data_IF_054834382905
#
_entry.id   IF_054834382905
#
_cell.length_a   1.000
_cell.length_b   1.000
_cell.length_c   1.000
_cell.angle_alpha   90.00
_cell.angle_beta   90.00
_cell.angle_gamma   90.00
#
_symmetry.space_group_name_H-M   'P 1'
#
loop_
_entity.id
_entity.type
_entity.pdbx_description
1 polymer ?
#
# COMPACT_ATOMS: atom_id res chain seq x y z
N UNK A 1 20.92 13.68 2.09
CA UNK A 1 22.26 12.86 3.58
C UNK A 1 22.79 12.00 2.19
N UNK A 2 24.05 12.24 1.71
CA UNK A 2 24.79 11.33 1.15
C UNK A 2 25.31 10.06 1.43
N UNK A 3 25.14 8.90 1.64
CA UNK A 3 25.27 7.96 1.84
C UNK A 3 26.94 7.57 0.60
N UNK A 4 27.98 7.86 1.42
CA UNK A 4 29.04 7.67 0.16
C UNK A 4 29.20 6.04 0.55
N UNK A 5 28.85 4.92 -0.31
CA UNK A 5 29.17 3.66 -0.21
C UNK A 5 30.65 3.25 -0.76
N UNK A 6 31.80 2.99 0.60
CA UNK A 6 32.89 2.41 0.36
C UNK A 6 33.12 1.20 -0.07
N UNK A 7 32.62 0.45 -1.05
CA UNK A 7 33.03 -0.52 -1.88
C UNK A 7 32.39 -1.20 -2.79
N UNK A 8 33.48 -0.37 -3.90
CA UNK A 8 33.43 -0.62 -5.17
C UNK A 8 34.88 -0.05 -6.19
N UNK A 9 35.77 -0.63 -5.56
CA UNK A 9 37.21 0.15 -5.86
C UNK A 9 38.22 -1.07 -6.20
N UNK A 10 37.62 -1.70 -7.55
CA UNK A 10 38.83 -2.41 -7.67
C UNK A 10 38.48 -2.38 -9.55
N UNK A 11 39.42 -1.91 -10.16
CA UNK A 11 39.21 -1.94 -11.97
C UNK A 11 37.80 -0.87 -12.22
N UNK A 12 38.22 0.38 -12.71
CA UNK A 12 38.44 0.86 -13.64
C UNK A 12 38.56 2.64 -13.38
N UNK A 13 39.95 2.89 -13.25
CA UNK A 13 39.94 4.30 -12.64
C UNK A 13 40.55 4.73 -14.16
N UNK A 14 39.01 5.07 -15.12
CA UNK A 14 38.93 6.13 -15.87
C UNK A 14 40.14 7.86 -15.59
N UNK A 15 40.89 7.85 -16.40
CA UNK A 15 41.54 8.81 -16.11
C UNK A 15 41.03 10.29 -16.16
N UNK A 16 41.20 11.54 -15.82
CA UNK A 16 40.37 12.56 -15.56
C UNK A 16 40.18 13.01 -17.06
N UNK A 17 40.70 13.26 -17.53
CA UNK A 17 40.94 12.97 -19.15
C UNK A 17 39.85 12.43 -20.20
N UNK A 18 39.47 11.26 -19.53
CA UNK A 18 38.11 10.56 -20.22
C UNK A 18 36.87 10.29 -19.78
N UNK A 19 36.63 11.64 -19.27
CA UNK A 19 35.21 11.93 -18.32
C UNK A 19 34.35 12.84 -19.54
N UNK A 20 33.31 12.16 -20.26
CA UNK A 20 32.37 12.76 -20.77
C UNK A 20 32.42 14.34 -20.50
N UNK A 21 32.44 15.83 -21.13
CA UNK A 21 32.37 16.32 -21.04
C UNK A 21 31.25 17.35 -21.56
N UNK A 22 30.80 16.65 -22.90
CA UNK A 22 29.68 17.36 -23.80
C UNK A 22 28.23 16.79 -23.14
N UNK A 23 26.89 17.20 -23.38
CA UNK A 23 25.87 16.69 -22.77
C UNK A 23 25.42 15.12 -23.51
N UNK A 24 25.82 15.19 -24.81
CA UNK A 24 25.77 14.04 -25.87
C UNK A 24 26.53 12.87 -25.40
N UNK A 25 27.90 13.21 -25.30
CA UNK A 25 28.76 12.06 -24.55
C UNK A 25 28.47 11.42 -23.09
N UNK A 26 27.57 12.24 -22.34
CA UNK A 26 27.45 11.92 -20.90
C UNK A 26 25.91 10.91 -21.56
N UNK A 27 24.86 11.19 -22.13
CA UNK A 27 23.65 10.35 -22.82
C UNK A 27 24.36 9.54 -23.12
N UNK A 28 25.67 9.34 -24.09
CA UNK A 28 25.71 7.91 -24.71
C UNK A 28 26.32 7.41 -23.55
N UNK A 29 27.66 7.64 -22.73
CA UNK A 29 27.82 7.02 -21.74
C UNK A 29 26.19 6.34 -20.38
N UNK A 30 25.28 7.29 -20.36
CA UNK A 30 24.59 7.00 -19.51
C UNK A 30 23.85 5.65 -20.30
N UNK A 31 23.53 5.44 -21.71
CA UNK A 31 22.30 4.65 -22.27
C UNK A 31 23.56 3.87 -21.85
N UNK A 32 24.71 3.37 -22.23
CA UNK A 32 25.90 2.35 -22.05
C UNK A 32 25.32 1.12 -20.87
N UNK A 33 25.74 2.41 -19.83
CA UNK A 33 25.11 1.84 -18.40
C UNK A 33 24.08 1.47 -17.98
N UNK A 34 22.67 2.24 -18.58
CA UNK A 34 21.45 1.38 -18.29
C UNK A 34 21.20 0.00 -19.17
N UNK A 35 22.13 0.01 -20.10
CA UNK A 35 21.44 -0.78 -21.54
C UNK A 35 22.93 -2.31 -20.21
N UNK A 36 23.61 -1.96 -19.63
CA UNK A 36 24.45 -3.03 -18.68
C UNK A 36 23.68 -2.92 -17.51
N UNK A 37 23.06 -2.62 -17.05
CA UNK A 37 21.83 -3.00 -15.49
C UNK A 37 21.32 -3.59 -16.46
N UNK A 38 20.16 -3.68 -17.41
CA UNK A 38 19.52 -3.74 -17.60
C UNK A 38 19.55 -5.50 -18.10
N UNK A 39 20.58 -5.78 -18.64
CA UNK A 39 21.92 -7.47 -18.76
C UNK A 39 21.59 -7.97 -17.89
N UNK A 40 22.10 -7.29 -16.31
CA UNK A 40 22.08 -7.77 -14.97
C UNK A 40 20.98 -8.09 -14.34
N UNK A 41 19.69 -6.79 -14.36
CA UNK A 41 19.04 -6.52 -13.73
C UNK A 41 17.72 -7.25 -13.71
N UNK A 42 17.38 -7.12 -15.12
CA UNK A 42 16.10 -7.39 -16.01
C UNK A 42 15.95 -5.87 -16.75
N UNK A 43 14.95 -5.94 -17.67
CA UNK A 43 14.67 -4.71 -18.59
C UNK A 43 13.54 -4.38 -17.52
N UNK A 44 13.76 -2.97 -17.23
CA UNK A 44 12.82 -1.48 -16.51
C UNK A 44 13.52 -1.55 -14.98
N UNK A 45 14.49 -2.28 -15.13
CA UNK A 45 15.14 -2.14 -13.81
C UNK A 45 15.86 -0.17 -13.48
N UNK A 46 16.02 0.28 -15.05
CA UNK A 46 16.33 1.91 -14.50
C UNK A 46 14.82 2.39 -15.85
N UNK A 47 14.37 3.18 -15.13
CA UNK A 47 13.72 4.07 -16.56
C UNK A 47 13.55 5.59 -16.22
N UNK A 48 13.42 6.02 -17.04
CA UNK A 48 13.22 7.78 -16.87
C UNK A 48 11.45 7.50 -16.14
N UNK A 49 11.80 8.44 -15.76
CA UNK A 49 10.43 8.99 -15.13
C UNK A 49 9.10 9.72 -16.03
N UNK A 50 9.57 10.53 -16.36
CA UNK A 50 8.61 10.93 -17.68
C UNK A 50 8.79 10.29 -19.19
N UNK A 51 9.08 8.79 -18.91
CA UNK A 51 8.78 7.94 -20.09
C UNK A 51 6.93 7.53 -20.07
N UNK A 52 6.30 7.59 -20.91
CA UNK A 52 5.05 7.04 -20.64
C UNK A 52 5.07 5.44 -20.35
N UNK A 53 5.83 4.70 -20.63
CA UNK A 53 5.95 3.60 -20.21
C UNK A 53 6.10 3.27 -18.79
N UNK A 54 6.23 4.29 -17.80
CA UNK A 54 6.40 4.54 -16.37
C UNK A 54 4.91 4.76 -15.44
N UNK A 55 3.69 5.01 -16.50
CA UNK A 55 2.87 4.65 -15.79
C UNK A 55 2.57 3.38 -15.48
N UNK A 56 3.10 2.92 -14.61
CA UNK A 56 2.31 1.30 -14.15
C UNK A 56 0.92 1.52 -13.88
N UNK A 57 0.70 0.99 -15.10
CA UNK A 57 -1.20 0.57 -14.43
C UNK A 57 -1.24 0.04 -13.18
N UNK A 58 -1.39 1.11 -12.38
CA UNK A 58 -1.86 0.58 -10.91
C UNK A 58 -3.30 0.31 -11.16
N UNK A 59 -3.86 -0.82 -11.08
CA UNK A 59 -5.10 -1.37 -10.36
C UNK A 59 -5.49 -0.75 -9.41
N UNK A 60 -6.77 0.12 -9.67
CA UNK A 60 -7.46 0.90 -8.46
C UNK A 60 -8.68 0.20 -8.36
N UNK A 61 -9.25 0.23 -6.80
CA UNK A 61 -10.51 -0.14 -6.78
C UNK A 61 -11.44 1.43 -5.75
N UNK A 62 -12.47 1.55 -6.72
CA UNK A 62 -12.97 3.03 -6.75
C UNK A 62 -13.77 3.49 -5.33
N UNK A 63 -13.67 3.90 -4.49
CA UNK A 63 -14.01 5.23 -3.00
C UNK A 63 -14.91 4.44 -2.87
N UNK A 64 -15.98 4.72 -4.35
CA UNK A 64 -17.87 5.01 -4.48
C UNK A 64 -17.87 6.45 -4.19
N UNK A 65 -16.73 7.40 -4.18
CA UNK A 65 -17.07 9.42 -4.10
C UNK A 65 -16.35 9.26 -5.25
N UNK A 66 -16.95 9.87 -6.51
CA UNK A 66 -16.07 10.30 -7.77
C UNK A 66 -15.22 11.75 -7.91
N UNK A 67 -15.58 12.12 -6.31
CA UNK A 67 -15.06 13.17 -6.40
C UNK A 67 -13.41 13.01 -5.59
N UNK A 68 -13.58 11.86 -4.76
CA UNK A 68 -12.34 11.68 -4.26
C UNK A 68 -10.88 10.60 -5.34
N UNK A 69 -11.87 9.92 -6.03
CA UNK A 69 -11.26 9.17 -6.90
C UNK A 69 -10.37 10.42 -8.09
N UNK A 70 -11.00 11.32 -8.45
CA UNK A 70 -10.16 11.79 -9.72
C UNK A 70 -9.41 12.61 -8.91
N UNK A 71 -9.41 13.13 -7.19
CA UNK A 71 -8.21 13.77 -6.54
C UNK A 71 -6.93 12.83 -6.19
N UNK A 72 -7.07 11.18 -6.25
CA UNK A 72 -6.70 10.60 -6.24
C UNK A 72 -5.86 10.34 -7.40
N UNK A 73 -6.28 10.73 -8.41
CA UNK A 73 -5.80 10.88 -9.60
C UNK A 73 -5.10 9.13 -10.60
N UNK A 74 -5.71 8.32 -9.76
CA UNK A 74 -5.81 7.18 -10.46
C UNK A 74 -7.33 6.28 -10.58
N UNK A 75 -8.32 6.91 -10.01
CA UNK A 75 -9.47 6.42 -10.07
C UNK A 75 -9.98 5.76 -8.80
N UNK A 76 -9.51 5.63 -7.79
CA UNK A 76 -9.35 4.69 -6.27
C UNK A 76 -8.03 4.47 -5.71
N UNK A 77 -8.39 3.66 -4.54
CA UNK A 77 -7.48 3.47 -4.01
C UNK A 77 -6.42 2.06 -5.01
N UNK A 78 -5.17 2.45 -4.57
CA UNK A 78 -4.44 1.41 -5.42
C UNK A 78 -4.25 0.11 -4.46
N UNK A 79 -4.36 -0.82 -5.37
CA UNK A 79 -3.97 -2.45 -4.81
C UNK A 79 -2.71 -2.33 -4.35
N UNK A 80 -3.01 -3.35 -3.50
CA UNK A 80 -1.52 -3.84 -3.53
C UNK A 80 -0.73 -2.88 -2.64
N UNK A 81 -0.76 -2.63 -2.10
CA UNK A 81 -0.68 -0.69 -0.86
C UNK A 81 -1.55 -0.77 0.67
N UNK A 82 -0.40 -0.69 1.04
CA UNK A 82 -1.36 0.14 2.76
C UNK A 82 -1.46 1.20 2.25
N UNK A 83 -2.62 1.66 2.80
CA UNK A 83 -3.52 2.86 2.59
C UNK A 83 -4.01 3.06 4.41
N UNK A 84 -3.61 4.19 4.45
CA UNK A 84 -3.44 4.58 6.05
C UNK A 84 -4.73 6.14 5.59
N UNK A 85 -6.15 6.26 6.42
CA UNK A 85 -7.10 7.03 6.64
C UNK A 85 -7.24 7.94 7.85
N UNK A 86 -6.79 8.74 7.89
CA UNK A 86 -6.54 9.66 9.58
C UNK A 86 -7.19 10.75 9.44
N UNK A 87 -7.88 11.35 10.53
CA UNK A 87 -8.92 12.69 10.71
C UNK A 87 -9.00 12.44 12.02
N UNK A 88 -9.94 13.53 12.56
CA UNK A 88 -10.50 13.52 14.16
C UNK A 88 -11.97 12.58 13.67
N UNK A 89 -12.02 12.60 15.04
CA UNK A 89 -13.37 11.94 15.16
C UNK A 89 -14.62 12.14 14.27
N UNK A 90 -15.41 11.14 14.07
CA UNK A 90 -16.78 11.62 13.50
C UNK A 90 -16.40 12.02 12.01
N UNK A 91 -14.95 11.94 11.60
CA UNK A 91 -14.69 12.65 10.03
C UNK A 91 -14.70 11.37 9.10
N UNK A 92 -15.61 10.29 9.40
CA UNK A 92 -16.03 9.49 8.28
C UNK A 92 -15.16 8.38 7.74
N UNK A 93 -14.21 8.15 8.23
CA UNK A 93 -12.78 7.53 8.00
C UNK A 93 -13.47 5.61 8.33
N UNK A 94 -14.25 5.43 8.98
CA UNK A 94 -15.08 3.87 8.54
C UNK A 94 -16.00 4.21 7.77
N UNK A 95 -16.86 5.29 7.54
CA UNK A 95 -17.69 5.18 5.82
C UNK A 95 -16.90 4.80 4.76
N UNK A 96 -15.55 5.92 4.62
CA UNK A 96 -14.89 5.91 3.27
C UNK A 96 -14.62 3.99 3.11
N UNK A 97 -13.98 3.06 4.39
CA UNK A 97 -13.44 2.29 4.48
C UNK A 97 -15.15 0.83 3.79
N UNK A 98 -15.61 1.20 4.41
CA UNK A 98 -17.42 0.61 4.10
C UNK A 98 -17.42 0.92 2.73
N UNK A 99 -17.33 1.95 2.23
CA UNK A 99 -17.25 2.35 0.87
C UNK A 99 -16.85 1.33 -0.28
N UNK A 100 -15.27 1.70 0.36
CA UNK A 100 -14.48 0.74 -0.02
C UNK A 100 -14.43 -1.05 -0.49
N UNK A 101 -15.12 -1.28 0.75
CA UNK A 101 -15.39 -2.50 0.95
C UNK A 101 -16.37 -3.02 -0.07
N UNK A 102 -17.30 -2.18 0.22
CA UNK A 102 -18.86 -2.18 -1.21
C UNK A 102 -18.27 -2.76 -2.80
N UNK A 103 -17.45 -1.81 -2.55
CA UNK A 103 -16.89 -1.38 -4.40
C UNK A 103 -16.10 -2.63 -4.38
N UNK A 104 -15.37 -3.54 -3.37
CA UNK A 104 -14.78 -4.62 -3.97
C UNK A 104 -15.44 -5.28 -3.97
N UNK A 105 -16.23 -5.49 -2.93
CA UNK A 105 -17.47 -7.27 -3.12
C UNK A 105 -18.90 -7.21 -4.24
N UNK A 106 -18.80 -5.75 -4.93
CA UNK A 106 -20.05 -5.56 -6.13
C UNK A 106 -18.76 -5.64 -7.61
N UNK A 107 -17.41 -6.16 -7.42
CA UNK A 107 -16.41 -6.37 -8.48
C UNK A 107 -16.42 -8.42 -8.00
N UNK A 108 -17.08 -8.39 -7.35
CA UNK A 108 -16.79 -10.05 -6.94
C UNK A 108 -15.46 -10.04 -6.26
N UNK A 109 -14.96 -9.29 -5.32
CA UNK A 109 -13.98 -9.40 -4.84
C UNK A 109 -14.46 -10.12 -3.00
N UNK A 110 -13.57 -10.24 -1.93
CA UNK A 110 -13.69 -10.99 -0.85
C UNK A 110 -13.06 -10.07 0.30
N UNK A 111 -13.56 -9.61 1.12
CA UNK A 111 -13.47 -8.34 2.03
C UNK A 111 -13.51 -8.97 4.00
N UNK A 112 -11.92 -8.64 4.23
CA UNK A 112 -11.85 -8.55 5.46
C UNK A 112 -12.39 -7.62 6.36
N UNK A 113 -12.92 -7.67 7.35
CA UNK A 113 -12.72 -6.10 8.39
C UNK A 113 -12.32 -6.56 9.54
N UNK A 114 -11.53 -6.19 10.23
CA UNK A 114 -11.09 -5.92 11.91
C UNK A 114 -11.67 -4.53 12.31
N UNK A 115 -12.46 -5.13 13.39
CA UNK A 115 -13.11 -4.31 13.80
C UNK A 115 -12.36 -4.50 15.70
N UNK A 116 -11.09 -3.69 15.80
CA UNK A 116 -10.40 -3.60 17.03
C UNK A 116 -11.23 -2.48 18.31
N UNK A 117 -12.54 -1.81 17.66
CA UNK A 117 -13.13 -0.73 18.54
C UNK A 117 -14.55 -1.69 18.71
N UNK A 118 -14.72 -2.43 18.42
CA UNK A 118 -16.28 -3.02 18.41
C UNK A 118 -17.48 -2.63 18.01
N UNK A 119 -17.35 -1.41 16.93
CA UNK A 119 -18.00 -0.38 16.90
C UNK A 119 -18.82 -0.43 15.49
N UNK A 120 -18.00 -1.83 14.61
CA UNK A 120 -19.04 -1.48 13.26
C UNK A 120 -20.66 -1.88 13.84
N UNK A 121 -21.19 -0.97 13.21
CA UNK A 121 -23.07 -1.24 13.01
C UNK A 121 -23.35 -2.13 11.33
N UNK A 122 -23.80 -2.97 11.82
CA UNK A 122 -24.04 -3.90 10.29
C UNK A 122 -25.23 -3.20 9.68
N UNK A 123 -26.28 -2.77 10.26
CA UNK A 123 -27.04 -1.62 9.34
C UNK A 123 -26.50 -0.64 9.34
N UNK A 124 -25.62 0.35 9.12
CA UNK A 124 -25.22 1.43 8.39
C UNK A 124 -24.13 0.71 7.23
N UNK A 125 -23.47 -0.61 7.58
CA UNK A 125 -22.77 -1.08 6.66
C UNK A 125 -23.76 -1.97 5.80
N UNK A 126 -24.52 -2.32 5.73
CA UNK A 126 -25.65 -2.94 4.85
C UNK A 126 -26.38 -1.50 4.07
N UNK A 127 -26.77 -0.65 4.49
CA UNK A 127 -27.09 1.11 3.92
C UNK A 127 -25.87 1.40 2.90
N UNK A 128 -24.89 1.28 3.59
CA UNK A 128 -23.84 1.81 2.14
C UNK A 128 -23.81 0.85 1.09
N UNK A 129 -24.28 -0.47 1.07
CA UNK A 129 -24.46 -1.27 0.64
C UNK A 129 -22.96 -2.22 0.53
N UNK A 130 -22.68 -2.46 1.74
CA UNK A 130 -21.42 -4.04 2.06
C UNK A 130 -22.37 -4.92 2.28
N UNK A 131 -21.89 -6.09 1.72
CA UNK A 131 -22.50 -7.53 1.50
C UNK A 131 -22.22 -7.90 2.78
N UNK A 132 -23.30 -7.65 3.96
CA UNK A 132 -23.11 -8.56 5.06
C UNK A 132 -22.74 -9.93 5.64
N UNK A 133 -23.62 -10.89 4.36
CA UNK A 133 -23.88 -11.94 4.84
C UNK A 133 -21.87 -12.91 4.65
N UNK A 134 -21.23 -11.92 3.28
CA UNK A 134 -19.83 -12.53 2.43
C UNK A 134 -18.78 -11.43 3.19
N UNK A 135 -19.16 -10.66 4.23
CA UNK A 135 -17.96 -10.35 5.15
C UNK A 135 -17.39 -10.90 6.17
N UNK A 136 -16.08 -10.74 5.96
CA UNK A 136 -15.66 -11.93 7.04
C UNK A 136 -15.05 -10.60 8.12
N UNK A 137 -16.00 -10.72 9.24
CA UNK A 137 -15.27 -9.77 10.48
C UNK A 137 -14.61 -10.35 11.70
N UNK A 138 -13.48 -10.14 12.36
CA UNK A 138 -12.74 -10.11 13.37
C UNK A 138 -12.82 -8.90 14.10
N UNK A 139 -12.92 -9.57 15.75
CA UNK A 139 -13.09 -8.37 16.62
C UNK A 139 -12.03 -8.87 17.66
N UNK A 140 -10.53 -8.68 17.37
CA UNK A 140 -9.82 -8.67 17.97
C UNK A 140 -9.52 -8.06 20.04
N UNK A 141 -8.87 -8.82 20.83
CA UNK A 141 -9.17 -8.14 21.88
C UNK A 141 -8.11 -7.07 22.17
N UNK A 142 -6.96 -7.18 21.53
CA UNK A 142 -5.51 -6.10 21.59
C UNK A 142 -5.01 -6.29 19.60
N UNK A 143 -4.32 -5.06 19.47
CA UNK A 143 -3.85 -4.70 18.91
C UNK A 143 -2.85 -5.46 18.28
N UNK A 144 -1.59 -6.56 18.71
CA UNK A 144 -1.03 -7.41 18.01
C UNK A 144 -2.11 -8.25 17.32
N UNK A 145 -2.84 -9.25 18.12
CA UNK A 145 -3.94 -10.32 17.52
C UNK A 145 -4.73 -9.58 16.51
N UNK A 146 -4.76 -8.22 16.55
CA UNK A 146 -5.35 -7.83 15.14
C UNK A 146 -5.01 -7.55 13.57
N UNK A 147 -3.30 -7.42 14.23
CA UNK A 147 -1.88 -7.34 13.30
C UNK A 147 -1.94 -8.79 13.19
N UNK A 148 -1.63 -10.03 13.13
CA UNK A 148 -1.61 -11.58 13.42
C UNK A 148 -2.53 -11.94 12.32
N UNK A 149 -3.89 -11.81 12.71
CA UNK A 149 -5.39 -11.92 11.56
C UNK A 149 -4.82 -10.87 10.77
N UNK A 150 -4.70 -9.63 10.12
CA UNK A 150 -4.56 -9.39 9.02
C UNK A 150 -3.24 -9.67 8.30
N UNK A 151 -2.59 -10.20 9.08
CA UNK A 151 -0.96 -10.53 8.07
C UNK A 151 -1.81 -12.35 7.51
N UNK A 152 -2.14 -13.07 8.25
CA UNK A 152 -2.72 -14.18 8.34
C UNK A 152 -3.51 -14.27 6.86
N UNK A 153 -4.50 -13.69 6.85
CA UNK A 153 -5.62 -12.77 5.62
C UNK A 153 -4.86 -12.68 4.33
N UNK A 154 -4.02 -11.96 4.44
CA UNK A 154 -3.40 -11.22 3.34
C UNK A 154 -2.12 -12.52 2.74
N UNK A 155 -1.96 -13.09 3.76
CA UNK A 155 -0.42 -14.24 3.59
C UNK A 155 -1.55 -15.62 2.53
N UNK A 156 -2.88 -15.45 2.81
CA UNK A 156 -4.00 -16.47 2.12
C UNK A 156 -4.10 -16.26 0.66
N UNK A 157 -3.89 -15.29 0.07
CA UNK A 157 -3.60 -14.48 -1.24
C UNK A 157 -5.73 -14.50 -1.60
N UNK A 158 -6.45 -14.64 -0.60
CA UNK A 158 -7.90 -15.30 -0.89
C UNK A 158 -8.21 -13.86 -0.99
N UNK A 159 -8.48 -12.76 -0.13
CA UNK A 159 -8.75 -11.58 0.62
C UNK A 159 -8.22 -10.39 -0.30
N UNK A 160 -9.42 -9.77 -1.27
CA UNK A 160 -8.96 -8.54 -1.88
C UNK A 160 -8.73 -7.36 -1.50
N UNK A 161 -9.45 -7.37 -0.02
CA UNK A 161 -8.89 -5.92 1.03
C UNK A 161 -9.04 -6.32 2.21
N UNK A 162 -8.38 -5.88 3.01
CA UNK A 162 -8.55 -6.06 4.39
C UNK A 162 -8.70 -4.49 5.32
N UNK A 163 -9.77 -4.08 6.03
CA UNK A 163 -9.63 -3.32 6.83
C UNK A 163 -9.18 -3.51 8.34
N UNK A 164 -8.52 -2.15 9.27
CA UNK A 164 -8.22 -2.50 10.46
C UNK A 164 -8.47 -1.56 10.93
N UNK A 165 -9.69 -1.26 11.67
CA UNK A 165 -10.48 -0.05 12.16
C UNK A 165 -10.73 -0.71 13.68
N UNK A 166 -9.84 0.32 14.18
CA UNK A 166 -8.63 1.19 13.95
C UNK A 166 -7.15 1.13 14.99
N UNK A 167 -6.32 1.40 14.61
CA UNK A 167 -4.80 1.24 14.98
C UNK A 167 -4.87 2.35 16.27
N UNK A 168 -5.50 3.29 16.51
CA UNK A 168 -5.67 3.91 17.39
C UNK A 168 -5.60 3.64 18.69
N UNK A 169 -6.79 3.11 19.19
CA UNK A 169 -6.77 2.22 20.14
C UNK A 169 -6.15 1.35 20.47
N UNK A 170 -5.37 0.68 19.66
CA UNK A 170 -4.34 -0.41 20.22
C UNK A 170 -3.33 0.00 21.30
N UNK A 171 -3.09 1.44 21.07
CA UNK A 171 -1.91 2.54 22.07
C UNK A 171 -2.49 2.62 23.50
N UNK A 172 -3.52 2.63 23.27
CA UNK A 172 -4.05 3.14 24.60
C UNK A 172 -4.28 2.21 25.19
N UNK A 173 -5.02 0.58 25.18
CA UNK A 173 -4.73 -0.10 25.88
C UNK A 173 -3.35 -0.99 26.42
N UNK A 174 -2.48 -0.01 25.59
CA UNK A 174 -0.92 -0.58 26.16
C UNK A 174 -0.73 0.08 27.77
N UNK A 175 -1.58 0.97 27.68
CA UNK A 175 -1.24 1.39 29.45
C UNK A 175 -2.11 0.92 30.33
N UNK A 176 -2.98 0.01 30.19
CA UNK A 176 -3.66 -0.47 30.95
C UNK A 176 -3.81 -2.42 31.29
N UNK A 177 -3.53 -3.33 30.40
CA UNK A 177 -3.84 -4.42 30.36
C UNK A 177 -3.06 -5.04 29.46
N UNK A 178 -2.00 -5.92 29.90
CA UNK A 178 -1.44 -6.98 29.11
C UNK A 178 -2.26 -7.53 28.58
N UNK A 179 -1.94 -8.59 27.12
CA UNK A 179 -2.56 -9.28 26.70
C UNK A 179 -2.60 -10.58 27.20
N UNK A 180 -3.15 -11.35 28.42
CA UNK A 180 -2.98 -12.84 28.58
C UNK A 180 -3.15 -13.34 28.00
N UNK A 181 -1.95 -13.72 27.07
CA UNK A 181 -2.21 -14.90 26.14
C UNK A 181 -2.74 -16.16 27.70
N UNK A 182 -3.60 -16.43 27.55
CA UNK A 182 -3.75 -18.13 27.56
C UNK A 182 -3.37 -18.57 26.92
N UNK A 183 -2.36 -19.69 27.29
CA UNK A 183 -1.91 -21.01 26.89
C UNK A 183 -3.12 -22.33 26.88
#
# INVERSE_FOLDING_TARGET
>A
MLFRSKRMAKDDKLTRDERPTTKEEKLKALDAAISHIEKQYGKGSVMKLGDNSAHMNVEAVPTGSLSLDLALGIGGLPKGRIIEIYGPESSGKTTVALHAVAEVQKRGGIAGFIDAEHALDPVYAKNIGVDIDNLYISQPDCGEQALEIAETMVRSGAVDIVIVDSVARSEERRVGKECRSRW
#
